data_IF_107659002030
#
_entry.id   IF_107659002030
#
_cell.length_a   1.000
_cell.length_b   1.000
_cell.length_c   1.000
_cell.angle_alpha   90.00
_cell.angle_beta   90.00
_cell.angle_gamma   90.00
#
_symmetry.space_group_name_H-M   'P 1'
#
loop_
_entity.id
_entity.type
_entity.pdbx_description
1 polymer ?
#
# COMPACT_ATOMS: atom_id res chain seq x y z
N UNK A 1 -0.97 14.87 12.87
CA UNK A 1 -1.17 15.36 11.22
C UNK A 1 -0.18 14.50 10.24
N UNK A 2 -1.30 14.10 9.72
CA UNK A 2 -0.79 13.16 7.92
C UNK A 2 -0.94 13.92 6.80
N UNK A 3 0.10 13.59 5.95
CA UNK A 3 0.41 14.25 4.81
C UNK A 3 -0.28 13.42 3.54
N UNK A 4 -0.90 13.47 2.87
CA UNK A 4 -2.19 12.77 1.98
C UNK A 4 -1.92 13.57 0.67
N UNK A 5 -1.53 12.59 -0.48
CA UNK A 5 -2.04 12.82 -1.88
C UNK A 5 -3.20 12.72 -2.72
N UNK A 6 -3.85 13.69 -3.08
CA UNK A 6 -5.31 12.91 -3.89
C UNK A 6 -4.76 13.99 -5.27
N UNK A 7 -5.19 12.34 -5.97
CA UNK A 7 -4.84 12.43 -7.59
C UNK A 7 -6.56 12.46 -8.00
N UNK A 8 -6.89 14.11 -8.81
CA UNK A 8 -7.93 13.92 -9.86
C UNK A 8 -8.02 13.72 -11.14
N UNK A 9 -8.62 13.37 -11.33
CA UNK A 9 -8.61 13.93 -13.39
C UNK A 9 -7.68 14.82 -13.75
N UNK A 10 -7.62 15.70 -13.14
CA UNK A 10 -6.91 17.14 -13.62
C UNK A 10 -5.76 17.48 -12.63
N UNK A 11 -5.19 17.17 -12.06
CA UNK A 11 -4.77 17.52 -10.67
C UNK A 11 -3.79 16.77 -9.59
N UNK A 12 -3.03 17.14 -9.15
CA UNK A 12 -2.67 16.00 -8.06
C UNK A 12 -2.78 17.22 -6.27
N UNK A 13 -3.45 17.28 -5.70
CA UNK A 13 -3.58 18.04 -4.70
C UNK A 13 -2.79 17.06 -3.53
N UNK A 14 -1.87 18.25 -2.62
CA UNK A 14 -1.27 17.19 -0.93
C UNK A 14 -1.69 18.63 0.06
N UNK A 15 -2.21 17.66 0.83
CA UNK A 15 -3.38 18.13 1.68
C UNK A 15 -2.48 17.88 3.42
N UNK A 16 -2.84 18.04 4.42
CA UNK A 16 -2.60 17.77 5.63
C UNK A 16 -3.66 17.30 6.53
N UNK A 17 -3.87 16.22 6.95
CA UNK A 17 -4.88 16.10 8.17
C UNK A 17 -4.94 15.08 9.03
N UNK A 18 -5.36 15.46 10.16
CA UNK A 18 -5.66 14.06 11.16
C UNK A 18 -6.50 13.31 11.54
N UNK A 19 -7.81 13.46 10.73
CA UNK A 19 -8.39 12.61 10.56
C UNK A 19 -9.14 11.62 9.08
N UNK A 20 -7.73 11.24 9.12
CA UNK A 20 -7.94 10.93 7.41
C UNK A 20 -7.82 9.17 8.25
N UNK A 21 -9.63 8.72 7.49
CA UNK A 21 -9.85 7.57 7.89
C UNK A 21 -10.11 7.00 6.50
N UNK A 22 -9.09 5.91 5.68
CA UNK A 22 -9.38 5.29 4.86
C UNK A 22 -10.69 4.68 3.92
N UNK A 23 -10.84 3.83 5.59
CA UNK A 23 -11.77 2.73 5.15
C UNK A 23 -13.06 3.59 4.80
N UNK A 24 -13.49 4.93 5.65
CA UNK A 24 -14.43 5.32 5.80
C UNK A 24 -14.56 6.34 4.34
N UNK A 25 -13.22 7.18 3.98
CA UNK A 25 -13.39 7.77 2.31
C UNK A 25 -13.93 6.69 1.50
N UNK A 26 -12.99 5.27 1.17
CA UNK A 26 -13.29 4.36 0.73
C UNK A 26 -15.14 3.91 0.36
N UNK A 27 -15.56 4.09 1.40
CA UNK A 27 -17.19 3.78 1.60
C UNK A 27 -17.87 4.91 0.77
N UNK A 28 -17.53 5.87 1.35
CA UNK A 28 -17.94 6.98 0.25
C UNK A 28 -17.75 7.46 -0.69
N UNK A 29 -16.55 6.86 -1.11
CA UNK A 29 -16.03 7.40 -2.47
C UNK A 29 -16.55 5.46 -3.58
N UNK A 30 -17.08 4.53 -2.95
CA UNK A 30 -18.23 4.16 -3.70
C UNK A 30 -19.89 3.89 -3.50
N UNK A 31 -20.37 4.97 -2.25
CA UNK A 31 -21.61 5.27 -1.96
C UNK A 31 -22.23 6.19 -3.63
N UNK A 32 -23.07 5.64 -4.12
CA UNK A 32 -23.91 6.04 -5.26
C UNK A 32 -24.85 7.13 -5.49
N UNK A 33 -25.09 7.20 -4.04
CA UNK A 33 -26.10 8.08 -3.14
C UNK A 33 -25.27 9.82 -3.36
N UNK A 34 -24.24 9.46 -2.81
CA UNK A 34 -23.08 11.05 -2.86
C UNK A 34 -22.23 11.43 -3.89
N UNK A 35 -22.93 12.78 -4.36
CA UNK A 35 -22.08 13.60 -5.51
C UNK A 35 -20.76 13.67 -5.22
N UNK A 36 -20.46 13.93 -3.57
CA UNK A 36 -18.76 14.54 -3.45
C UNK A 36 -18.44 14.02 -2.19
N UNK A 37 -16.90 14.16 -1.96
CA UNK A 37 -16.49 13.75 -0.52
C UNK A 37 -15.92 14.77 -0.53
N UNK A 38 -15.50 14.96 1.40
CA UNK A 38 -14.43 15.60 2.12
C UNK A 38 -13.27 14.58 1.78
N UNK A 39 -12.09 15.33 1.87
CA UNK A 39 -11.12 15.04 2.37
C UNK A 39 -10.23 15.94 2.58
N UNK A 40 -9.91 16.14 4.29
CA UNK A 40 -9.62 16.81 5.04
C UNK A 40 -10.11 18.19 4.74
N UNK A 41 -9.68 19.29 3.75
CA UNK A 41 -10.05 20.48 3.86
C UNK A 41 -10.45 20.51 2.26
N UNK A 42 -10.48 19.53 1.55
CA UNK A 42 -10.85 19.64 -0.25
C UNK A 42 -11.66 18.99 0.09
N UNK A 43 -12.30 18.91 -0.60
CA UNK A 43 -14.19 18.98 -1.41
C UNK A 43 -14.20 18.66 -2.82
N UNK A 44 -14.18 17.50 -3.53
CA UNK A 44 -14.08 16.79 -4.82
C UNK A 44 -15.40 16.26 -5.08
N UNK A 45 -15.82 16.47 -6.47
CA UNK A 45 -16.58 14.97 -6.80
C UNK A 45 -16.36 13.46 -6.96
N UNK A 46 -16.66 12.75 -6.58
CA UNK A 46 -16.67 11.45 -5.79
C UNK A 46 -16.19 10.10 -7.00
N UNK A 47 -16.36 10.81 -7.91
CA UNK A 47 -15.85 10.03 -9.37
C UNK A 47 -14.66 10.83 -10.03
N UNK A 48 -14.46 12.08 -9.45
CA UNK A 48 -13.11 12.46 -10.04
C UNK A 48 -11.42 12.38 -9.41
N UNK A 49 -11.79 11.73 -8.16
CA UNK A 49 -11.10 11.31 -7.50
C UNK A 49 -10.52 9.77 -7.81
N UNK A 50 -9.15 9.83 -8.75
CA UNK A 50 -8.45 8.90 -8.89
C UNK A 50 -7.98 7.86 -7.86
N UNK A 51 -7.34 8.69 -6.98
CA UNK A 51 -6.12 7.63 -5.95
C UNK A 51 -6.16 8.89 -5.16
N UNK A 52 -6.06 8.63 -3.64
CA UNK A 52 -5.95 8.79 -2.50
C UNK A 52 -4.83 8.01 -2.06
N UNK A 53 -3.04 8.48 -1.58
CA UNK A 53 -2.33 7.99 -1.36
C UNK A 53 -1.32 8.73 -0.08
N UNK A 54 -1.36 7.76 0.61
CA UNK A 54 -0.53 8.59 2.13
C UNK A 54 0.87 8.34 1.45
N UNK A 55 1.81 9.28 1.14
CA UNK A 55 3.36 9.05 0.77
C UNK A 55 4.09 8.27 2.38
N UNK A 56 4.63 7.21 2.04
CA UNK A 56 4.91 6.39 3.03
C UNK A 56 6.59 6.54 3.08
N UNK A 57 6.84 7.23 4.18
CA UNK A 57 8.41 7.83 4.02
C UNK A 57 9.17 6.43 4.42
N UNK A 58 9.18 5.33 5.24
CA UNK A 58 9.32 3.85 5.43
C UNK A 58 8.41 2.96 5.21
N UNK A 59 8.42 2.42 3.96
CA UNK A 59 7.83 1.12 3.56
C UNK A 59 8.88 0.13 4.00
N UNK A 60 9.81 0.26 4.83
CA UNK A 60 10.67 -1.58 4.56
C UNK A 60 10.76 -2.16 6.23
N UNK A 61 9.86 -0.96 7.04
CA UNK A 61 9.37 -1.73 8.41
C UNK A 61 8.05 -2.93 7.77
N UNK A 62 7.15 -3.16 6.72
CA UNK A 62 6.28 -3.78 6.80
C UNK A 62 6.94 -5.10 6.79
N UNK A 63 6.16 -5.70 7.22
CA UNK A 63 6.29 -7.65 7.31
C UNK A 63 5.72 -8.03 6.14
N UNK A 64 4.52 -7.23 5.48
CA UNK A 64 3.94 -7.83 4.23
C UNK A 64 3.65 -6.42 2.78
N UNK A 65 3.90 -6.81 1.73
CA UNK A 65 3.98 -5.34 0.73
C UNK A 65 2.89 -6.48 -0.21
N UNK A 66 2.01 -5.11 -0.65
CA UNK A 66 1.80 -5.23 -2.12
C UNK A 66 2.05 -4.15 -3.08
N UNK A 67 2.76 -5.01 -4.31
CA UNK A 67 3.05 -4.32 -5.61
C UNK A 67 2.03 -3.85 -6.34
N UNK A 68 2.05 -2.50 -6.78
CA UNK A 68 0.47 -2.33 -7.44
C UNK A 68 1.02 -1.87 -8.67
N UNK A 69 0.58 -2.26 -9.79
CA UNK A 69 0.93 -1.61 -11.28
C UNK A 69 -0.01 -0.74 -11.61
N UNK A 70 0.17 0.59 -11.72
CA UNK A 70 -1.10 2.20 -12.40
C UNK A 70 -1.29 1.58 -14.01
N UNK A 71 -2.23 1.82 -14.64
CA UNK A 71 -2.65 1.74 -15.68
C UNK A 71 -1.66 3.12 -16.42
N UNK A 72 -1.04 4.12 -16.03
CA UNK A 72 0.13 4.97 -16.46
C UNK A 72 1.54 4.44 -16.21
N UNK A 73 1.24 2.99 -15.93
CA UNK A 73 2.80 2.40 -15.80
C UNK A 73 3.84 2.40 -14.62
N UNK A 74 3.50 3.58 -13.97
CA UNK A 74 3.52 3.37 -12.43
C UNK A 74 3.78 2.55 -11.42
N UNK A 75 4.88 1.72 -11.28
CA UNK A 75 4.53 0.74 -9.86
C UNK A 75 4.59 1.33 -8.71
N UNK A 76 4.31 1.34 -7.70
CA UNK A 76 4.32 1.36 -6.14
C UNK A 76 4.04 0.27 -5.17
N UNK A 77 5.05 0.07 -4.41
CA UNK A 77 4.97 -1.65 -3.19
C UNK A 77 4.06 -0.46 -1.79
N UNK A 78 3.41 -0.99 -1.65
CA UNK A 78 2.15 -0.51 -0.58
C UNK A 78 2.36 -1.40 0.66
N UNK A 79 2.41 -1.50 1.70
CA UNK A 79 2.54 -2.27 3.28
C UNK A 79 0.35 -2.54 3.24
N UNK A 80 0.71 -3.76 3.62
CA UNK A 80 -0.79 -4.07 3.66
C UNK A 80 -0.97 -5.08 5.12
N UNK A 81 -1.94 -4.92 5.51
CA UNK A 81 -1.84 -5.87 7.04
C UNK A 81 -1.93 -7.57 6.61
N UNK A 82 -1.25 -7.94 7.50
CA UNK A 82 -1.20 -9.77 7.57
C UNK A 82 -2.09 -10.22 6.90
N UNK A 83 -3.76 -9.84 7.32
CA UNK A 83 -4.84 -10.36 6.76
C UNK A 83 -5.63 -10.32 5.45
N UNK A 84 -4.41 -9.30 4.38
CA UNK A 84 -4.49 -8.63 3.80
C UNK A 84 -5.39 -10.40 2.65
N UNK A 85 -6.40 -9.74 2.69
CA UNK A 85 -6.93 -10.94 0.90
C UNK A 85 -7.16 -10.57 -0.50
N UNK A 86 -6.07 -10.90 -0.94
CA UNK A 86 -5.99 -10.40 -2.75
C UNK A 86 -7.36 -11.15 -3.22
N UNK A 87 -7.93 -12.52 -2.69
CA UNK A 87 -8.96 -12.83 -3.40
C UNK A 87 -10.15 -11.90 -3.52
N UNK A 88 -10.62 -11.09 -2.09
CA UNK A 88 -11.60 -10.33 -1.73
C UNK A 88 -11.13 -8.97 -2.47
N UNK A 89 -9.81 -8.73 -2.69
CA UNK A 89 -9.08 -7.68 -3.76
C UNK A 89 -9.80 -7.36 -5.38
N UNK A 90 -9.54 -8.82 -5.05
CA UNK A 90 -9.64 -9.36 -7.07
C UNK A 90 -11.48 -9.30 -7.16
N UNK A 91 -12.13 -9.95 -5.91
CA UNK A 91 -13.54 -9.54 -5.84
C UNK A 91 -14.07 -7.96 -6.32
N UNK A 92 -13.75 -7.08 -5.86
CA UNK A 92 -13.84 -5.48 -5.46
C UNK A 92 -13.48 -5.29 -6.74
N UNK A 93 -12.53 -5.22 -7.61
CA UNK A 93 -12.42 -5.22 -8.56
C UNK A 93 -12.83 -5.57 -9.81
N UNK A 94 -13.73 -6.18 -9.86
CA UNK A 94 -14.32 -7.35 -10.87
C UNK A 94 -16.47 -6.65 -11.07
N UNK A 95 -16.46 -5.89 -9.26
CA UNK A 95 -17.41 -5.55 -9.34
C UNK A 95 -17.66 -4.59 -9.75
N UNK A 96 -19.02 -4.33 -10.33
CA UNK A 96 -20.22 -3.34 -11.27
C UNK A 96 -20.20 -2.30 -9.99
N UNK A 97 -20.67 -2.38 -8.74
CA UNK A 97 -20.94 -1.43 -7.81
C UNK A 97 -20.05 -1.12 -7.25
N UNK A 98 -18.57 -1.44 -7.56
CA UNK A 98 -17.55 -0.92 -6.67
C UNK A 98 -16.67 0.13 -7.85
N UNK A 99 -16.61 0.95 -7.14
CA UNK A 99 -15.44 2.72 -8.16
C UNK A 99 -14.23 2.78 -7.79
N UNK A 100 -13.94 2.44 -6.22
CA UNK A 100 -12.49 2.54 -5.77
C UNK A 100 -12.12 1.41 -4.60
N UNK A 101 -11.08 1.05 -4.83
CA UNK A 101 -10.67 -0.09 -3.67
C UNK A 101 -9.53 0.35 -2.67
N UNK A 102 -9.51 -0.54 -1.75
CA UNK A 102 -8.60 0.15 -0.78
C UNK A 102 -7.31 -0.98 -0.80
N UNK A 103 -6.28 -0.38 -0.94
CA UNK A 103 -4.84 -1.31 -0.55
C UNK A 103 -4.18 -0.86 0.27
N UNK A 104 -3.53 -1.49 1.75
CA UNK A 104 -3.32 -0.93 2.45
C UNK A 104 -4.16 0.68 2.85
N UNK A 105 -3.44 1.75 3.53
CA UNK A 105 -3.91 3.13 3.59
C UNK A 105 -4.12 3.56 2.24
N UNK A 106 -3.89 3.16 0.96
CA UNK A 106 -4.44 3.77 -0.67
C UNK A 106 -5.39 3.64 -0.81
N UNK A 107 -6.12 4.19 -1.57
CA UNK A 107 -7.52 4.24 -2.14
C UNK A 107 -7.26 4.51 -3.93
N UNK A 108 -7.90 3.84 -4.46
CA UNK A 108 -7.13 3.38 -6.25
C UNK A 108 -8.82 3.06 -6.84
N UNK A 109 -9.32 4.48 -7.80
CA UNK A 109 -10.10 4.09 -8.56
C UNK A 109 -10.15 2.62 -9.07
N UNK A 110 -10.33 1.85 -9.66
CA UNK A 110 -10.31 0.09 -9.74
C UNK A 110 -9.61 0.34 -11.56
N UNK A 111 -9.97 1.04 -12.15
CA UNK A 111 -9.47 1.80 -13.82
C UNK A 111 -8.15 1.75 -13.43
N UNK A 112 -7.62 2.60 -12.46
CA UNK A 112 -6.27 2.87 -12.42
C UNK A 112 -5.43 1.79 -12.01
N UNK A 113 -6.00 0.70 -11.68
CA UNK A 113 -5.25 -0.82 -11.21
C UNK A 113 -5.22 -1.62 -12.38
N UNK A 114 -3.93 -2.29 -12.79
CA UNK A 114 -3.52 -2.44 -13.86
C UNK A 114 -3.10 -4.09 -13.72
N UNK A 115 -1.71 -4.19 -12.23
CA UNK A 115 -1.96 -5.51 -11.50
C UNK A 115 -1.85 -5.09 -9.73
N UNK A 116 -1.89 -6.58 -9.25
CA UNK A 116 -2.10 -6.58 -7.67
C UNK A 116 -1.04 -7.67 -7.76
N UNK A 117 0.30 -7.37 -7.01
CA UNK A 117 1.01 -9.03 -6.59
C UNK A 117 1.43 -8.87 -5.27
N UNK A 118 1.38 -9.98 -4.24
CA UNK A 118 1.60 -9.91 -2.96
C UNK A 118 3.26 -10.26 -3.10
N UNK A 119 4.22 -9.02 -2.76
CA UNK A 119 5.56 -9.24 -2.33
C UNK A 119 5.95 -10.53 -1.58
N UNK A 120 6.82 -11.59 -1.66
CA UNK A 120 7.10 -12.51 -0.32
C UNK A 120 8.41 -11.91 -0.26
N UNK A 121 8.71 -11.93 1.28
CA UNK A 121 9.74 -11.54 1.73
C UNK A 121 10.80 -13.32 1.25
N UNK A 122 12.02 -13.11 0.49
CA UNK A 122 12.46 -13.81 0.92
C UNK A 122 13.14 -13.59 2.38
N UNK A 123 13.33 -15.32 2.84
CA UNK A 123 13.72 -15.09 4.37
C UNK A 123 15.32 -15.07 4.02
N UNK A 124 15.86 -13.79 4.64
CA UNK A 124 17.10 -13.22 4.84
C UNK A 124 17.91 -14.50 5.93
N UNK A 125 18.46 -15.39 4.83
CA UNK A 125 19.87 -16.25 5.82
C UNK A 125 20.20 -16.04 6.83
N UNK A 126 20.21 -16.41 8.02
CA UNK A 126 21.05 -15.87 9.02
C UNK A 126 22.73 -15.82 8.67
N UNK A 127 23.19 -14.45 8.54
CA UNK A 127 24.24 -14.70 8.43
C UNK A 127 25.13 -15.03 9.27
N UNK A 128 26.30 -16.23 8.88
CA UNK A 128 27.08 -17.68 9.61
C UNK A 128 27.94 -16.24 10.64
N UNK A 129 28.37 -16.07 11.42
CA UNK A 129 29.35 -15.41 12.03
C UNK A 129 30.70 -16.69 11.38
N UNK A 130 31.98 -15.90 11.22
CA UNK A 130 32.90 -16.16 10.54
C UNK A 130 33.52 -17.21 11.70
N UNK A 131 33.57 -18.72 11.63
CA UNK A 131 34.73 -19.77 12.85
C UNK A 131 35.66 -18.94 12.18
N UNK A 132 36.15 -18.71 13.39
CA UNK A 132 37.79 -18.14 14.33
C UNK A 132 38.24 -19.72 14.02
N UNK A 133 38.90 -20.82 13.14
CA UNK A 133 39.83 -21.90 13.85
C UNK A 133 41.23 -21.41 14.58
N UNK A 134 41.01 -21.60 15.86
CA UNK A 134 41.81 -22.11 16.63
C UNK A 134 42.85 -23.20 16.22
N UNK A 135 44.13 -23.30 16.36
CA UNK A 135 45.14 -24.00 15.66
C UNK A 135 45.46 -24.71 16.96
N UNK A 136 45.56 -26.06 16.68
CA UNK A 136 46.00 -27.35 18.04
C UNK A 136 47.16 -27.62 18.65
N UNK A 137 46.73 -27.34 19.63
CA UNK A 137 47.90 -27.45 20.91
C UNK A 137 48.69 -28.40 21.20
N UNK A 138 49.75 -28.50 20.56
CA UNK A 138 50.70 -29.71 20.49
C UNK A 138 50.49 -30.08 21.73
N UNK A 139 50.11 -31.27 22.39
CA UNK A 139 50.22 -31.91 24.12
C UNK A 139 51.67 -33.07 23.95
N UNK A 140 52.48 -32.98 24.66
CA UNK A 140 53.84 -34.11 24.56
C UNK A 140 52.68 -34.99 25.10
N UNK A 141 53.37 -36.41 24.64
CA UNK A 141 53.33 -37.76 25.34
C UNK A 141 54.42 -38.12 25.48
N UNK A 142 55.26 -38.45 26.36
CA UNK A 142 55.96 -39.20 27.52
C UNK A 142 57.91 -38.83 27.47
#
# INVERSE_FOLDING_TARGET
MQTIEIYTGSEKISIQTEDYNPILLNEQLNNGELNTVLIGDFISARLDVKRVVVPIENVDNASKKAKVLLRNGQSVEIPVDNDFDIKFLNAQLNSSSITTVLIGCNIYQKFEVAQVGLIKEEPTDPVTPPTTEEPPENTEQL
#
